data_IF_583121465881
#
_entry.id   IF_583121465881
#
_cell.length_a   1.000
_cell.length_b   1.000
_cell.length_c   1.000
_cell.angle_alpha   90.00
_cell.angle_beta   90.00
_cell.angle_gamma   90.00
#
_symmetry.space_group_name_H-M   'P 1'
#
loop_
_entity.id
_entity.type
_entity.pdbx_description
1 polymer ?
#
# COMPACT_ATOMS: atom_id res chain seq x y z
N UNK A 1 29.67 5.53 -13.71
CA UNK A 1 28.34 5.36 -13.78
C UNK A 1 27.68 6.28 -12.47
N UNK A 2 27.60 7.87 -13.25
CA UNK A 2 26.44 7.94 -14.04
C UNK A 2 25.44 8.24 -12.78
N UNK A 3 25.73 9.80 -11.96
CA UNK A 3 24.97 10.24 -11.51
C UNK A 3 23.26 9.99 -11.40
N UNK A 4 22.89 9.12 -10.72
CA UNK A 4 21.58 8.77 -10.05
C UNK A 4 20.69 10.10 -9.26
N UNK A 5 20.80 11.17 -10.33
CA UNK A 5 19.83 12.51 -9.95
C UNK A 5 18.37 11.65 -9.49
N UNK A 6 18.35 11.91 -8.59
CA UNK A 6 16.80 11.18 -7.86
C UNK A 6 16.18 12.64 -8.79
N UNK A 7 15.09 12.14 -9.57
CA UNK A 7 14.20 13.07 -10.06
C UNK A 7 13.59 13.94 -9.28
N UNK A 8 13.56 15.09 -9.56
CA UNK A 8 12.93 16.32 -8.24
C UNK A 8 11.38 15.71 -7.85
N UNK A 9 10.51 15.66 -7.19
CA UNK A 9 9.58 15.63 -7.24
C UNK A 9 8.94 16.91 -8.15
N UNK A 10 7.51 16.64 -8.85
CA UNK A 10 6.91 17.30 -9.52
C UNK A 10 6.40 18.48 -8.80
N UNK A 11 5.99 18.83 -7.42
CA UNK A 11 5.98 19.85 -6.80
C UNK A 11 6.87 19.86 -5.51
N UNK A 12 7.58 20.90 -5.21
CA UNK A 12 8.28 21.50 -4.23
C UNK A 12 7.17 21.59 -2.94
N UNK A 13 8.42 21.44 -1.87
CA UNK A 13 8.15 21.14 -0.55
C UNK A 13 6.96 21.98 -0.13
N UNK A 14 7.15 23.93 -0.88
CA UNK A 14 5.85 24.63 -0.41
C UNK A 14 4.75 24.63 -0.54
N UNK A 15 4.54 23.76 -2.38
CA UNK A 15 3.17 23.68 -3.01
C UNK A 15 2.95 22.23 -1.98
N UNK A 16 3.51 21.72 -1.34
CA UNK A 16 2.66 20.54 -0.87
C UNK A 16 2.26 21.04 0.38
N UNK A 17 3.08 21.67 1.27
CA UNK A 17 2.11 22.53 2.73
C UNK A 17 1.20 24.17 2.15
N UNK A 18 1.07 24.56 1.26
CA UNK A 18 0.17 25.35 0.70
C UNK A 18 -0.82 24.13 0.24
N UNK A 19 -1.23 23.18 -0.17
CA UNK A 19 -1.84 22.30 -0.93
C UNK A 19 -2.76 21.87 0.80
N UNK A 20 -1.86 20.87 1.74
CA UNK A 20 -2.22 20.64 2.71
C UNK A 20 -3.08 22.03 3.78
N UNK A 21 -2.30 22.84 3.83
CA UNK A 21 -2.93 24.38 4.42
C UNK A 21 -4.49 24.62 3.89
N UNK A 22 -4.59 24.11 2.57
CA UNK A 22 -6.06 24.37 1.89
C UNK A 22 -6.57 22.79 2.21
N UNK A 23 -6.22 22.08 3.14
CA UNK A 23 -6.66 20.61 2.72
C UNK A 23 -7.51 20.43 1.71
N UNK A 24 -6.18 19.98 0.43
CA UNK A 24 -7.10 19.85 -0.56
C UNK A 24 -7.16 18.42 -0.60
N UNK A 25 -8.12 17.77 -1.69
CA UNK A 25 -8.43 16.48 -2.03
C UNK A 25 -7.38 15.41 -2.29
N UNK A 26 -7.20 14.80 -1.61
CA UNK A 26 -6.23 13.46 -1.58
C UNK A 26 -6.23 13.12 -3.12
N UNK A 27 -7.05 12.82 -3.99
CA UNK A 27 -7.30 12.41 -5.04
C UNK A 27 -6.94 13.11 -6.08
N UNK A 28 -7.05 14.62 -5.91
CA UNK A 28 -6.72 15.68 -6.63
C UNK A 28 -5.09 15.86 -6.76
N UNK A 29 -4.54 15.94 -5.69
CA UNK A 29 -3.22 15.55 -4.88
C UNK A 29 -2.72 14.42 -5.84
N UNK A 30 -3.17 13.30 -5.51
CA UNK A 30 -2.58 12.23 -6.61
C UNK A 30 -2.22 12.31 -8.10
N UNK A 31 -3.47 13.25 -8.28
CA UNK A 31 -3.14 13.66 -10.30
C UNK A 31 -2.61 14.50 -10.39
N UNK A 32 -2.09 15.60 -9.63
CA UNK A 32 -1.21 16.59 -9.78
C UNK A 32 -0.08 15.73 -9.53
N UNK A 33 -0.01 14.81 -8.57
CA UNK A 33 1.62 13.70 -8.99
C UNK A 33 1.76 12.65 -9.69
N UNK A 34 0.60 12.32 -10.75
CA UNK A 34 0.93 11.96 -11.42
C UNK A 34 1.60 10.30 -11.04
N UNK A 35 0.88 9.86 -9.76
CA UNK A 35 0.85 8.74 -9.41
C UNK A 35 -0.66 7.81 -9.92
N UNK A 36 -1.67 8.64 -10.53
CA UNK A 36 -2.41 7.57 -10.89
C UNK A 36 -2.63 7.09 -12.29
N UNK A 37 -1.34 7.26 -13.21
CA UNK A 37 -0.75 7.10 -14.35
C UNK A 37 -0.73 5.37 -14.84
N UNK A 38 -0.64 4.50 -13.26
CA UNK A 38 -0.24 2.84 -13.85
C UNK A 38 0.94 2.75 -12.52
N UNK A 39 0.74 1.31 -11.82
CA UNK A 39 1.62 0.59 -11.04
C UNK A 39 2.89 0.50 -11.85
N UNK A 40 3.43 0.71 -12.89
CA UNK A 40 4.73 0.79 -13.23
C UNK A 40 5.41 2.24 -12.69
N UNK A 41 6.81 1.90 -12.94
CA UNK A 41 7.99 2.78 -11.87
C UNK A 41 7.45 3.59 -11.06
N UNK A 42 5.69 3.39 -10.46
CA UNK A 42 5.63 4.16 -9.04
C UNK A 42 6.23 3.94 -7.77
N UNK A 43 6.59 2.66 -7.68
CA UNK A 43 7.61 3.13 -6.41
C UNK A 43 8.69 3.86 -6.44
N UNK A 44 9.38 3.71 -7.25
CA UNK A 44 10.57 4.34 -7.81
C UNK A 44 10.42 5.84 -7.91
N UNK A 45 9.18 6.71 -7.87
CA UNK A 45 8.79 7.57 -8.50
C UNK A 45 8.89 8.33 -7.28
N UNK A 46 9.51 9.71 -7.46
CA UNK A 46 10.06 10.58 -6.28
C UNK A 46 8.70 11.36 -5.50
N UNK A 47 7.35 11.45 -6.43
CA UNK A 47 5.97 12.21 -6.00
C UNK A 47 5.45 11.36 -5.13
N UNK A 48 5.59 9.31 -5.08
CA UNK A 48 5.27 9.03 -3.82
C UNK A 48 4.96 9.59 -2.27
N UNK A 49 7.17 9.86 -2.42
CA UNK A 49 7.36 10.41 -1.12
C UNK A 49 6.53 11.66 -0.77
N UNK A 50 6.26 12.65 -2.12
CA UNK A 50 5.54 14.08 -1.96
C UNK A 50 4.35 13.84 -1.39
N UNK A 51 3.81 12.93 -2.24
CA UNK A 51 2.43 12.30 -1.79
C UNK A 51 2.14 11.80 0.01
N UNK A 52 3.24 11.28 0.25
CA UNK A 52 3.17 10.43 1.53
C UNK A 52 3.19 11.86 2.66
N UNK A 53 3.88 12.99 2.01
CA UNK A 53 4.61 13.94 2.94
C UNK A 53 3.35 14.96 2.95
N UNK A 54 2.58 14.90 2.01
CA UNK A 54 1.25 16.10 2.08
C UNK A 54 0.12 15.30 2.93
N UNK A 55 -0.11 13.70 3.12
CA UNK A 55 -1.05 13.33 3.45
C UNK A 55 -0.29 13.25 4.99
N UNK A 56 0.96 13.19 5.65
CA UNK A 56 1.25 13.39 6.94
C UNK A 56 1.07 14.90 7.25
N UNK A 57 0.97 15.76 6.74
CA UNK A 57 0.62 17.44 6.98
C UNK A 57 -1.03 17.64 6.81
N UNK A 58 -2.07 16.65 6.23
CA UNK A 58 -3.61 17.00 6.33
C UNK A 58 -4.03 16.24 7.92
N UNK A 59 -3.49 14.67 7.71
CA UNK A 59 -3.74 13.91 8.77
C UNK A 59 -2.41 13.73 9.54
N UNK A 60 -2.24 13.66 10.91
CA UNK A 60 -1.60 13.19 11.79
C UNK A 60 -2.27 12.06 12.65
N UNK A 61 -2.68 11.59 12.41
CA UNK A 61 -3.58 10.76 13.34
C UNK A 61 -3.60 9.20 12.48
N UNK A 62 -3.63 8.98 11.42
CA UNK A 62 -3.91 7.82 10.63
C UNK A 62 -3.30 8.10 9.28
N UNK A 63 -2.00 8.32 8.75
CA UNK A 63 -1.57 8.63 7.75
C UNK A 63 -1.32 7.48 6.54
N UNK A 64 -0.85 6.69 7.13
CA UNK A 64 -0.55 5.46 6.67
C UNK A 64 -1.84 5.00 5.92
N UNK A 65 -2.52 4.99 6.84
CA UNK A 65 -3.85 4.07 6.32
C UNK A 65 -4.89 5.12 5.05
N UNK A 66 -4.66 6.45 4.97
CA UNK A 66 -5.07 7.55 4.09
C UNK A 66 -4.07 6.94 2.65
N UNK A 67 -3.27 6.67 2.86
CA UNK A 67 -1.72 6.20 1.85
C UNK A 67 -2.09 5.41 1.02
N UNK A 68 -2.56 3.90 2.08
CA UNK A 68 -2.71 2.79 1.34
C UNK A 68 -4.27 3.11 0.75
N UNK A 69 -5.22 3.10 1.57
CA UNK A 69 -6.88 3.54 1.18
C UNK A 69 -6.62 4.56 -0.31
N UNK A 70 -5.85 5.68 -0.30
CA UNK A 70 -6.19 5.72 -1.85
C UNK A 70 -5.18 5.39 -2.78
N UNK A 71 -4.20 4.69 -2.64
CA UNK A 71 -3.72 3.50 -3.88
C UNK A 71 -4.75 2.19 -4.25
N UNK A 72 -5.13 2.19 -2.87
CA UNK A 72 -6.33 0.88 -3.16
C UNK A 72 -7.36 1.58 -4.13
N UNK A 73 -7.91 2.20 -3.75
CA UNK A 73 -9.02 3.17 -4.26
C UNK A 73 -8.60 3.26 -6.15
N UNK A 74 -7.07 3.56 -5.93
CA UNK A 74 -7.17 4.18 -7.49
C UNK A 74 -7.08 2.74 -8.39
N UNK A 75 -5.89 1.59 -7.74
CA UNK A 75 -5.82 0.41 -8.46
C UNK A 75 -6.28 -0.85 -8.41
N UNK A 76 -7.14 -1.21 -7.14
CA UNK A 76 -7.55 -2.03 -6.59
C UNK A 76 -6.84 -2.88 -6.07
N UNK A 77 -7.47 -3.37 -4.76
CA UNK A 77 -7.03 -4.29 -3.85
C UNK A 77 -5.96 -5.39 -4.38
N UNK A 78 -6.80 -6.44 -4.90
CA UNK A 78 -5.72 -7.52 -5.50
C UNK A 78 -4.86 -7.21 -6.13
N UNK A 79 -5.31 -6.11 -7.15
CA UNK A 79 -4.25 -6.32 -8.11
C UNK A 79 -3.01 -5.07 -7.35
N UNK A 80 -3.22 -4.31 -6.63
CA UNK A 80 -2.15 -3.41 -5.87
C UNK A 80 -1.19 -4.54 -5.12
N UNK A 81 -2.01 -5.55 -3.97
CA UNK A 81 -1.44 -6.08 -3.57
C UNK A 81 -0.35 -7.59 -4.14
N UNK A 82 -1.22 -8.03 -5.37
CA UNK A 82 0.21 -8.94 -6.33
C UNK A 82 0.86 -8.00 -6.87
N UNK A 83 0.65 -6.75 -7.25
CA UNK A 83 1.80 -5.92 -7.36
C UNK A 83 2.96 -5.94 -6.60
N UNK A 84 2.62 -5.13 -5.84
CA UNK A 84 3.31 -5.31 -3.94
C UNK A 84 4.49 -5.94 -3.77
N UNK A 85 3.77 -7.36 -4.07
CA UNK A 85 3.89 -8.67 -3.55
C UNK A 85 5.22 -8.84 -4.94
N UNK A 86 5.55 -8.80 -6.17
CA UNK A 86 6.24 -9.05 -6.93
C UNK A 86 7.35 -7.98 -7.11
N UNK A 87 7.21 -6.75 -6.31
CA UNK A 87 7.66 -6.02 -6.17
C UNK A 87 8.89 -5.84 -5.01
N UNK A 88 8.55 -6.56 -3.77
CA UNK A 88 9.07 -7.19 -3.26
C UNK A 88 10.64 -8.20 -3.52
N UNK A 89 10.81 -8.65 -4.91
CA UNK A 89 11.74 -9.18 -5.08
C UNK A 89 12.70 -8.76 -5.82
N UNK A 90 12.31 -6.97 -6.41
CA UNK A 90 13.18 -6.15 -7.10
C UNK A 90 13.87 -5.59 -5.98
N UNK A 91 15.33 -5.94 -5.70
CA UNK A 91 16.37 -4.86 -4.95
C UNK A 91 15.99 -3.37 -4.79
N UNK A 92 15.72 -2.64 -6.20
CA UNK A 92 15.26 -1.14 -6.17
C UNK A 92 14.24 -0.81 -5.72
N UNK A 93 13.24 -1.68 -5.45
CA UNK A 93 11.72 -1.43 -5.28
C UNK A 93 11.29 -2.04 -3.80
N UNK A 94 12.21 -3.20 -3.59
CA UNK A 94 11.81 -3.72 -2.56
C UNK A 94 11.42 -3.19 -1.01
N UNK A 95 11.73 -1.96 -0.36
CA UNK A 95 12.00 -1.52 1.01
C UNK A 95 10.60 -0.81 0.88
N UNK A 96 10.69 -0.10 -0.38
CA UNK A 96 8.96 0.46 -0.81
C UNK A 96 7.83 -0.60 -0.44
N UNK A 97 7.95 -1.25 -1.64
CA UNK A 97 7.36 -2.35 -1.77
C UNK A 97 6.66 -3.01 -0.16
N UNK A 98 7.45 -3.49 0.42
CA UNK A 98 7.41 -3.99 2.01
C UNK A 98 6.98 -3.13 2.97
N UNK A 99 7.17 -1.83 3.05
CA UNK A 99 6.42 -1.08 3.89
C UNK A 99 4.62 -0.70 3.01
N UNK A 100 4.24 -0.95 2.39
CA UNK A 100 3.34 -0.25 1.70
C UNK A 100 2.33 -2.15 1.54
N UNK A 101 2.97 -2.76 1.60
CA UNK A 101 2.44 -3.89 2.00
C UNK A 101 1.76 -4.38 2.82
N UNK A 102 3.24 -4.14 4.00
CA UNK A 102 2.51 -3.94 5.30
C UNK A 102 1.27 -2.98 6.01
N UNK A 103 1.40 -2.09 5.42
CA UNK A 103 0.44 -0.95 5.36
C UNK A 103 -1.41 -1.34 4.81
N UNK A 104 -1.65 -2.56 4.01
CA UNK A 104 -2.19 -3.03 3.30
C UNK A 104 -2.61 -3.76 4.25
N UNK A 105 -1.59 -4.33 4.55
CA UNK A 105 -2.15 -6.13 5.64
C UNK A 105 -2.96 -5.52 6.87
N UNK A 106 -2.69 -4.40 7.73
CA UNK A 106 -2.96 -3.79 8.91
C UNK A 106 -4.54 -3.04 8.57
N UNK A 107 -4.49 -2.47 7.24
CA UNK A 107 -5.79 -2.14 6.96
C UNK A 107 -6.81 -3.65 6.19
N UNK A 108 -6.54 -4.38 6.04
CA UNK A 108 -7.43 -5.79 6.10
C UNK A 108 -7.73 -6.04 7.13
N UNK A 109 -6.57 -6.19 8.22
CA UNK A 109 -7.44 -6.79 9.67
C UNK A 109 -8.18 -5.45 9.90
N UNK A 110 -7.66 -4.50 10.25
CA UNK A 110 -8.34 -3.36 10.83
C UNK A 110 -10.02 -3.53 9.95
N UNK A 111 -9.82 -3.68 8.66
CA UNK A 111 -11.47 -4.05 8.02
C UNK A 111 -12.11 -5.33 8.80
N UNK A 112 -11.20 -6.18 9.62
CA UNK A 112 -12.22 -7.53 10.04
C UNK A 112 -11.86 -8.73 8.74
N UNK A 113 -10.97 -8.36 8.12
CA UNK A 113 -10.83 -9.64 6.55
C UNK A 113 -10.07 -10.60 7.25
N UNK A 114 -10.46 -11.73 6.87
CA UNK A 114 -9.69 -12.99 7.63
C UNK A 114 -9.20 -13.04 6.57
N UNK A 115 -8.44 -14.37 6.88
CA UNK A 115 -7.11 -15.15 6.06
C UNK A 115 -7.73 -15.96 4.85
N UNK A 116 -9.22 -16.29 5.25
CA UNK A 116 -10.20 -17.32 3.92
C UNK A 116 -10.44 -16.00 3.00
N UNK A 117 -11.08 -14.69 3.77
CA UNK A 117 -11.72 -13.51 2.45
C UNK A 117 -10.21 -13.14 1.95
N UNK A 118 -9.39 -12.91 2.24
CA UNK A 118 -7.89 -12.65 1.43
C UNK A 118 -7.63 -13.82 0.34
N UNK A 119 -7.49 -15.04 0.82
CA UNK A 119 -7.24 -16.04 -0.09
C UNK A 119 -8.04 -15.93 -1.08
N UNK A 120 -9.14 -16.30 -1.13
CA UNK A 120 -10.74 -15.91 -2.17
C UNK A 120 -10.44 -14.72 -2.83
N UNK A 121 -10.13 -12.94 -2.44
CA UNK A 121 -9.88 -11.80 -3.00
C UNK A 121 -8.74 -12.08 -3.89
N UNK A 122 -8.06 -12.95 -3.89
CA UNK A 122 -6.03 -13.53 -4.64
C UNK A 122 -6.63 -14.44 -5.62
N UNK A 123 -7.78 -14.96 -5.62
CA UNK A 123 -8.18 -15.93 -6.76
C UNK A 123 -7.20 -16.98 -6.71
N UNK A 124 -6.75 -17.42 -5.06
CA UNK A 124 -6.17 -18.91 -5.23
C UNK A 124 -7.13 -19.94 -5.22
N UNK A 125 -6.71 -20.69 -5.46
CA UNK A 125 -7.09 -22.33 -5.48
C UNK A 125 -6.51 -23.25 -4.56
N UNK A 126 -7.25 -23.90 -4.08
CA UNK A 126 -6.60 -25.43 -2.63
C UNK A 126 -5.84 -26.52 -3.37
N UNK A 127 -6.12 -26.47 -4.96
CA UNK A 127 -5.64 -27.26 -5.53
C UNK A 127 -4.06 -26.85 -5.92
N UNK A 128 -3.83 -25.86 -6.44
CA UNK A 128 -2.88 -25.61 -7.01
C UNK A 128 -1.89 -24.09 -6.30
N UNK A 129 -2.86 -23.92 -5.07
CA UNK A 129 -2.36 -22.64 -4.40
C UNK A 129 -0.55 -22.70 -4.15
N UNK A 130 -0.04 -24.55 -3.89
CA UNK A 130 1.12 -24.77 -4.01
C UNK A 130 2.06 -24.00 -4.53
N UNK A 131 1.48 -24.22 -5.85
CA UNK A 131 2.70 -23.48 -6.99
C UNK A 131 2.30 -22.30 -7.75
N UNK A 132 1.51 -21.67 -6.63
CA UNK A 132 1.21 -20.20 -7.39
C UNK A 132 2.13 -19.19 -6.03
N UNK A 133 2.80 -18.34 -6.55
CA UNK A 133 3.69 -17.65 -5.88
C UNK A 133 2.27 -16.48 -5.11
N UNK A 134 1.88 -16.43 -5.73
CA UNK A 134 0.35 -15.54 -4.52
C UNK A 134 0.18 -16.52 -3.28
N UNK A 135 0.08 -17.23 -3.31
CA UNK A 135 -0.09 -18.42 -2.12
C UNK A 135 1.18 -18.04 -0.78
N UNK A 136 2.18 -17.65 -1.43
CA UNK A 136 3.02 -16.93 -0.20
C UNK A 136 2.94 -15.75 0.25
N UNK A 137 2.27 -14.68 -0.59
CA UNK A 137 2.01 -13.44 -0.45
C UNK A 137 0.16 -13.54 1.20
N UNK A 138 -0.28 -14.79 0.63
CA UNK A 138 -1.61 -14.80 1.83
C UNK A 138 -0.57 -15.65 3.23
N UNK A 139 0.31 -16.13 2.78
CA UNK A 139 0.75 -17.03 4.05
C UNK A 139 1.12 -15.51 4.77
N UNK A 140 2.09 -14.89 3.88
CA UNK A 140 2.16 -13.31 4.58
C UNK A 140 1.13 -12.64 5.70
N UNK A 141 -0.20 -12.59 4.84
CA UNK A 141 -1.23 -12.27 5.80
C UNK A 141 -1.51 -12.99 6.52
N UNK A 142 -1.28 -14.24 6.55
CA UNK A 142 -1.75 -14.80 7.77
C UNK A 142 -1.22 -14.55 8.76
N UNK A 143 0.16 -14.92 8.68
CA UNK A 143 1.58 -14.74 9.82
C UNK A 143 0.77 -13.03 10.55
N UNK A 144 0.93 -12.12 9.43
CA UNK A 144 0.58 -10.70 10.34
C UNK A 144 -1.10 -10.60 11.01
N UNK A 145 -1.77 -11.38 9.99
CA UNK A 145 -3.16 -11.76 11.20
C UNK A 145 -2.76 -12.08 12.38
N UNK A 146 -2.21 -13.51 12.33
CA UNK A 146 -1.73 -13.93 13.88
C UNK A 146 -1.18 -12.75 14.87
N UNK A 147 -0.26 -12.11 14.57
CA UNK A 147 0.48 -11.24 15.04
C UNK A 147 -0.31 -9.96 15.49
N UNK A 148 -0.89 -9.60 14.52
CA UNK A 148 -2.14 -8.24 15.24
C UNK A 148 -3.09 -9.04 15.76
N UNK A 149 -4.15 -9.84 15.94
CA UNK A 149 -4.73 -10.52 16.61
C UNK A 149 -3.94 -10.81 17.99
N UNK A 150 -2.94 -11.03 17.86
CA UNK A 150 -2.75 -11.72 19.32
C UNK A 150 -2.04 -10.42 20.33
N UNK A 151 -1.95 -8.99 19.41
CA UNK A 151 -2.14 -7.75 20.04
C UNK A 151 -3.18 -6.93 20.33
N UNK A 152 -4.39 -7.43 19.45
CA UNK A 152 -5.75 -7.11 19.65
C UNK A 152 -6.44 -7.44 21.05
N UNK A 153 -7.06 -6.15 21.70
CA UNK A 153 -8.52 -6.72 22.68
C UNK A 153 -9.95 -7.22 22.08
N UNK A 154 -9.75 -7.31 20.95
CA UNK A 154 -10.84 -7.38 20.63
C UNK A 154 -11.11 -8.61 19.68
N UNK A 155 -12.23 -9.08 20.14
CA UNK A 155 -12.53 -10.89 19.49
C UNK A 155 -12.36 -10.67 18.38
N UNK A 156 -12.08 -11.75 17.35
CA UNK A 156 -11.57 -12.04 16.53
C UNK A 156 -12.59 -12.31 15.40
N UNK A 157 -13.20 -11.53 14.17
CA UNK A 157 -13.70 -12.25 13.35
C UNK A 157 -14.31 -13.48 13.07
N UNK A 158 -15.39 -13.79 12.91
CA UNK A 158 -15.65 -15.35 12.75
C UNK A 158 -15.07 -15.71 11.64
N UNK A 159 -13.97 -16.71 11.64
CA UNK A 159 -14.49 -17.35 9.93
C UNK A 159 -15.37 -18.32 9.65
N UNK A 160 -16.11 -17.67 8.82
CA UNK A 160 -17.19 -18.57 7.51
C UNK A 160 -16.41 -19.05 6.83
#
# INVERSE_FOLDING_TARGET
>A
MGDESFAKPLLADNEIEHLAMKVTSTDKVLKMLKLDDGLDGILRNPNLKAFSNYIRKVDTTNPDQILITTLINRYGDDTLAKFLFEAKQVKKTKEMAKMLQAMQFIKWFDEGKTPNQIFHMLDLRHITAYEDKLHTLWWEYVTAYAHLASKSKNPLPVEI
#
